data_IF_172797840472
#
_entry.id   IF_172797840472
#
_cell.length_a   1.000
_cell.length_b   1.000
_cell.length_c   1.000
_cell.angle_alpha   90.00
_cell.angle_beta   90.00
_cell.angle_gamma   90.00
#
_symmetry.space_group_name_H-M   'P 1'
#
loop_
_entity.id
_entity.type
_entity.pdbx_description
1 polymer ?
#
# COMPACT_ATOMS: atom_id res chain seq x y z
N UNK A 1 37.42 -21.14 7.48
CA UNK A 1 37.40 -19.12 7.75
C UNK A 1 35.83 -19.31 6.88
N UNK A 2 35.02 -18.39 7.76
CA UNK A 2 33.46 -17.58 7.18
C UNK A 2 32.65 -18.35 6.72
N UNK A 3 31.66 -19.28 7.44
CA UNK A 3 29.84 -19.37 7.23
C UNK A 3 29.79 -17.84 7.61
N UNK A 4 30.08 -16.44 7.26
CA UNK A 4 29.82 -15.43 7.40
C UNK A 4 28.28 -15.61 6.45
N UNK A 5 27.34 -16.28 7.35
CA UNK A 5 26.19 -15.94 6.68
C UNK A 5 26.10 -14.31 7.08
N UNK A 6 26.64 -13.54 6.24
CA UNK A 6 25.92 -12.17 6.25
C UNK A 6 23.99 -12.45 5.51
N UNK A 7 23.24 -12.35 6.69
CA UNK A 7 21.96 -12.32 6.77
C UNK A 7 22.00 -10.46 6.43
N UNK A 8 22.03 -10.19 4.97
CA UNK A 8 22.19 -8.70 4.40
C UNK A 8 21.01 -8.22 5.42
N UNK A 9 21.16 -7.78 6.21
CA UNK A 9 20.01 -7.12 6.94
C UNK A 9 19.55 -6.49 6.55
N UNK A 10 18.60 -6.85 5.37
CA UNK A 10 17.50 -6.52 4.80
C UNK A 10 16.29 -5.73 5.45
N UNK A 11 16.42 -4.94 5.52
CA UNK A 11 15.07 -4.30 6.75
C UNK A 11 13.56 -4.64 6.23
N UNK A 12 13.63 -5.98 6.93
CA UNK A 12 12.52 -7.03 6.83
C UNK A 12 11.13 -5.87 6.62
N UNK A 13 10.41 -5.36 6.05
CA UNK A 13 9.14 -4.32 6.06
C UNK A 13 8.23 -5.81 6.79
N UNK A 14 7.67 -4.69 8.07
CA UNK A 14 7.16 -5.91 8.89
C UNK A 14 5.65 -6.36 8.04
N UNK A 15 5.34 -7.40 8.13
CA UNK A 15 4.47 -8.51 7.84
C UNK A 15 2.86 -7.67 7.93
N UNK A 16 1.96 -6.68 7.10
CA UNK A 16 1.15 -6.36 7.56
C UNK A 16 0.05 -7.38 7.89
N UNK A 17 -0.37 -7.56 9.22
CA UNK A 17 -1.30 -8.65 9.88
C UNK A 17 -2.57 -8.57 9.17
N UNK A 18 -3.03 -10.09 8.93
CA UNK A 18 -4.33 -9.92 8.83
C UNK A 18 -5.44 -8.92 8.96
N UNK A 19 -5.26 -8.82 10.36
CA UNK A 19 -6.19 -7.81 11.06
C UNK A 19 -6.05 -6.33 10.93
N UNK A 20 -4.69 -5.87 10.57
CA UNK A 20 -4.56 -4.76 9.63
C UNK A 20 -5.38 -4.16 8.50
N UNK A 21 -5.09 -5.40 7.49
CA UNK A 21 -5.87 -5.91 6.08
C UNK A 21 -7.67 -5.37 6.34
N UNK A 22 -7.91 -6.20 7.63
CA UNK A 22 -9.68 -5.85 7.66
C UNK A 22 -10.01 -4.15 7.98
N UNK A 23 -9.05 -4.02 8.82
CA UNK A 23 -9.22 -2.56 9.35
C UNK A 23 -9.24 -1.81 8.03
N UNK A 24 -8.20 -2.00 6.79
CA UNK A 24 -7.96 -1.40 5.72
C UNK A 24 -9.08 -1.04 4.91
N UNK A 25 -9.70 -2.73 4.45
CA UNK A 25 -10.44 -2.56 3.79
C UNK A 25 -12.16 -2.61 4.43
N UNK A 26 -12.10 -2.01 5.43
CA UNK A 26 -13.51 -1.40 6.34
C UNK A 26 -13.29 -0.14 5.95
N UNK A 27 -11.99 0.54 5.98
CA UNK A 27 -12.36 2.00 6.06
C UNK A 27 -12.11 2.64 4.55
N UNK A 28 -12.10 1.64 3.69
CA UNK A 28 -11.91 1.38 2.36
C UNK A 28 -14.04 1.63 1.74
N UNK A 29 -14.70 0.72 3.30
CA UNK A 29 -16.10 0.95 2.40
C UNK A 29 -16.86 2.30 2.71
N UNK A 30 -15.97 3.15 3.39
CA UNK A 30 -16.53 4.93 3.68
C UNK A 30 -15.66 5.13 2.24
N UNK A 31 -16.51 5.69 1.16
CA UNK A 31 -15.80 6.51 -0.12
C UNK A 31 -15.00 7.35 0.05
N UNK A 32 -15.09 8.68 1.08
CA UNK A 32 -14.40 9.68 1.05
C UNK A 32 -13.51 9.14 1.91
N UNK A 33 -13.46 8.74 2.94
CA UNK A 33 -12.22 8.00 3.64
C UNK A 33 -11.17 7.39 3.12
N UNK A 34 -11.56 6.24 2.29
CA UNK A 34 -11.33 5.26 1.58
C UNK A 34 -10.10 6.36 0.77
N UNK A 35 -10.79 6.82 -0.08
CA UNK A 35 -9.63 7.61 -1.09
C UNK A 35 -8.84 8.77 -0.34
N UNK A 36 -9.52 9.34 0.46
CA UNK A 36 -7.53 10.09 1.42
C UNK A 36 -6.95 9.12 1.81
N UNK A 37 -7.44 7.99 2.66
CA UNK A 37 -6.37 7.09 3.09
C UNK A 37 -5.61 5.83 1.97
N UNK A 38 -6.19 6.07 1.04
CA UNK A 38 -4.87 5.54 -0.47
C UNK A 38 -4.04 6.98 -0.17
N UNK A 39 -4.35 7.98 -0.21
CA UNK A 39 -3.19 9.10 -0.66
C UNK A 39 -2.36 9.20 0.79
N UNK A 40 -2.93 9.01 1.98
CA UNK A 40 -2.31 9.22 3.17
C UNK A 40 -1.14 7.37 2.85
N UNK A 41 -1.70 6.33 2.72
CA UNK A 41 -0.65 4.92 2.47
C UNK A 41 0.32 5.31 1.52
N UNK A 42 -0.13 6.31 0.19
CA UNK A 42 0.78 6.05 -0.88
C UNK A 42 1.81 7.04 -0.76
N UNK A 43 1.76 8.64 -0.01
CA UNK A 43 3.15 9.20 0.26
C UNK A 43 3.35 9.43 1.73
N UNK A 44 2.35 8.98 2.83
CA UNK A 44 2.41 9.07 4.23
C UNK A 44 4.13 8.10 4.71
N UNK A 45 4.93 8.67 5.12
CA UNK A 45 6.60 7.86 5.07
C UNK A 45 6.56 7.22 6.56
N UNK A 46 5.30 7.10 7.20
CA UNK A 46 5.20 6.54 8.64
C UNK A 46 4.61 4.78 8.53
N UNK A 47 4.02 4.85 6.97
CA UNK A 47 3.26 3.29 6.24
C UNK A 47 3.77 2.29 6.01
N UNK A 48 3.79 1.24 6.28
CA UNK A 48 4.22 -0.37 5.95
C UNK A 48 4.26 -0.08 4.31
N UNK A 49 5.74 -0.44 4.03
CA UNK A 49 5.47 -0.26 2.60
C UNK A 49 4.92 -1.56 1.90
N UNK A 50 4.47 -2.40 2.34
CA UNK A 50 3.34 -3.43 1.71
C UNK A 50 2.21 -2.58 1.42
N UNK A 51 1.49 -1.87 2.34
CA UNK A 51 0.48 -0.96 2.15
C UNK A 51 0.42 0.41 1.26
N UNK A 52 1.79 0.78 1.66
CA UNK A 52 2.39 1.98 0.72
C UNK A 52 2.30 1.64 -0.77
N UNK A 53 2.73 0.10 -1.26
CA UNK A 53 2.94 0.20 -2.93
C UNK A 53 1.27 -0.61 -2.86
N UNK A 54 0.56 -1.25 -2.43
CA UNK A 54 -1.10 -1.64 -2.62
C UNK A 54 -1.37 -0.06 -3.05
N UNK A 55 -1.50 0.94 -2.17
CA UNK A 55 -2.28 2.47 -2.42
C UNK A 55 -1.98 2.73 -3.36
N UNK A 56 -0.51 2.77 -3.55
CA UNK A 56 -0.12 3.24 -4.95
C UNK A 56 -0.60 2.37 -6.55
N UNK A 57 -0.68 1.31 -6.43
CA UNK A 57 -1.16 0.41 -7.30
C UNK A 57 -2.71 0.74 -7.26
N UNK A 58 -3.15 0.89 -6.09
CA UNK A 58 -4.70 1.14 -6.53
C UNK A 58 -4.60 2.62 -7.27
N UNK A 59 -4.24 3.86 -7.01
CA UNK A 59 -4.12 4.75 -7.68
C UNK A 59 -3.88 5.03 -9.31
N UNK A 60 -2.93 4.25 -9.81
CA UNK A 60 -2.83 4.03 -10.72
C UNK A 60 -4.20 3.06 -11.43
N UNK A 61 -5.02 2.57 -10.72
CA UNK A 61 -6.28 1.63 -11.56
C UNK A 61 -6.83 2.90 -11.74
N UNK A 62 -7.33 4.08 -10.74
CA UNK A 62 -7.73 4.95 -10.26
C UNK A 62 -7.55 5.68 -11.55
N UNK A 63 -6.74 6.09 -11.85
CA UNK A 63 -6.13 7.23 -13.27
C UNK A 63 -5.98 6.21 -14.26
N UNK A 64 -6.24 5.31 -14.50
CA UNK A 64 -6.34 4.40 -15.79
C UNK A 64 -7.81 4.10 -16.32
N UNK A 65 -8.44 4.14 -15.02
CA UNK A 65 -9.73 3.67 -15.00
C UNK A 65 -10.64 5.47 -15.61
N UNK A 66 -10.32 6.69 -14.74
CA UNK A 66 -10.13 7.54 -15.41
C UNK A 66 -10.03 7.83 -16.51
N UNK A 67 -8.59 7.61 -17.36
CA UNK A 67 -8.36 7.76 -18.64
C UNK A 67 -9.08 7.03 -19.26
N UNK A 68 -9.97 6.07 -19.44
CA UNK A 68 -10.48 5.03 -20.21
C UNK A 68 -11.79 5.99 -20.35
N UNK A 69 -12.39 5.88 -19.01
CA UNK A 69 -14.20 6.90 -18.65
C UNK A 69 -13.69 8.11 -19.68
N UNK A 70 -13.12 9.31 -19.42
CA UNK A 70 -12.33 10.58 -20.20
C UNK A 70 -12.69 10.39 -22.07
N UNK A 71 -12.04 8.83 -22.55
CA UNK A 71 -11.77 8.57 -24.05
C UNK A 71 -13.21 8.13 -24.65
N UNK A 72 -14.03 7.24 -23.68
CA UNK A 72 -14.84 6.52 -23.38
C UNK A 72 -16.13 7.94 -24.19
#
# INVERSE_FOLDING_TARGET
MENQQHQVLTPKADVVSMGDWMVTLLLMAIPVVGIIMLFVYAFGGNTNPNKASWAKATLIYLAIGVGIYAIS
#
